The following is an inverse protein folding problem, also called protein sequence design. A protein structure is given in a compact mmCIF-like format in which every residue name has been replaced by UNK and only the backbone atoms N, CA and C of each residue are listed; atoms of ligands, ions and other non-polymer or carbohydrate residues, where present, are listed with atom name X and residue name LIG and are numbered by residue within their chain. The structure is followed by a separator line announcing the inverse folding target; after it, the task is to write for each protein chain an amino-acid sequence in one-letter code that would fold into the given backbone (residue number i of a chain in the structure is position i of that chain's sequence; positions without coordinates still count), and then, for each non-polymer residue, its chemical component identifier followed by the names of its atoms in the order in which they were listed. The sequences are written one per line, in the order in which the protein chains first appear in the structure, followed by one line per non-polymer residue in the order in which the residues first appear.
data_IF_219868849819
#
_entry.id   IF_219868849819
#
_cell.length_a   1.000
_cell.length_b   1.000
_cell.length_c   1.000
_cell.angle_alpha   90.00
_cell.angle_beta   90.00
_cell.angle_gamma   90.00
#
_symmetry.space_group_name_H-M   'P 1'
#
loop_
_entity.id
_entity.type
_entity.pdbx_description
1 polymer ?
#
# COMPACT_ATOMS: atom_id res chain seq x y z
N UNK A 1 -23.35 -4.05 -6.53
CA UNK A 1 -23.01 -3.27 -5.07
C UNK A 1 -23.20 -4.02 -4.20
N UNK A 2 -22.34 -4.18 -2.79
CA UNK A 2 -22.81 -4.51 -1.50
C UNK A 2 -23.78 -4.55 -0.57
N UNK A 3 -24.36 -5.02 -0.54
CA UNK A 3 -25.59 -4.65 0.37
C UNK A 3 -25.55 -4.44 1.63
N UNK A 4 -24.58 -4.49 1.97
CA UNK A 4 -23.46 -4.92 3.41
C UNK A 4 -24.39 -6.04 4.50
N UNK A 5 -24.72 -5.81 5.41
CA UNK A 5 -24.87 -7.12 6.37
C UNK A 5 -26.43 -7.47 6.39
N UNK A 6 -26.89 -6.51 5.45
CA UNK A 6 -29.05 -6.75 5.76
C UNK A 6 -29.24 -6.56 4.18
N UNK A 7 -29.99 -6.87 3.62
CA UNK A 7 -30.51 -6.90 2.35
C UNK A 7 -31.94 -5.85 2.25
N UNK A 8 -32.44 -5.52 1.20
CA UNK A 8 -33.76 -4.41 1.25
C UNK A 8 -34.63 -5.07 2.12
N UNK A 9 -35.21 -6.99 1.97
CA UNK A 9 -35.81 -7.63 2.26
C UNK A 9 -36.04 -7.38 3.77
N UNK A 10 -34.50 -7.98 3.95
CA UNK A 10 -34.80 -7.87 5.72
C UNK A 10 -35.19 -6.12 6.59
N UNK A 11 -34.65 -5.22 6.00
CA UNK A 11 -34.66 -3.75 6.13
C UNK A 11 -36.32 -3.48 6.33
N UNK A 12 -37.15 -3.92 4.89
CA UNK A 12 -38.38 -3.63 5.51
C UNK A 12 -39.20 -4.52 6.68
N UNK A 13 -38.56 -5.76 6.71
CA UNK A 13 -38.85 -6.69 7.51
C UNK A 13 -38.46 -6.04 9.12
N UNK A 14 -37.72 -6.02 9.14
CA UNK A 14 -37.19 -4.68 10.40
C UNK A 14 -37.82 -3.34 10.52
N UNK A 15 -38.75 -2.88 9.57
CA UNK A 15 -39.25 -1.70 9.66
C UNK A 15 -40.62 -1.92 10.19
N UNK A 16 -41.23 -2.90 9.64
CA UNK A 16 -42.15 -3.43 10.43
C UNK A 16 -42.39 -3.82 11.64
N UNK A 17 -41.15 -3.97 11.81
CA UNK A 17 -40.91 -4.57 13.79
C UNK A 17 -41.17 -3.02 14.38
N UNK A 18 -40.86 -2.07 13.58
CA UNK A 18 -40.41 -0.62 14.41
C UNK A 18 -39.01 -0.25 14.47
N UNK A 19 -38.26 -1.14 14.03
CA UNK A 19 -36.22 -1.27 13.56
C UNK A 19 -36.23 -0.37 12.32
N UNK A 20 -35.80 1.35 12.88
CA UNK A 20 -35.72 1.86 11.61
C UNK A 20 -34.22 1.60 11.50
N UNK A 21 -33.61 1.38 10.61
CA UNK A 21 -32.41 1.13 9.59
C UNK A 21 -31.71 1.91 8.82
N UNK A 22 -30.49 2.31 8.34
CA UNK A 22 -29.92 3.11 7.20
C UNK A 22 -30.80 2.94 6.36
N UNK A 23 -30.79 3.98 5.27
CA UNK A 23 -31.55 4.58 4.04
C UNK A 23 -31.07 2.35 2.87
N UNK A 24 -31.96 2.20 2.75
CA UNK A 24 -31.18 1.04 1.26
C UNK A 24 -31.13 1.08 0.25
N UNK A 25 -30.79 -0.14 -0.49
CA UNK A 25 -30.42 0.20 -1.91
C UNK A 25 -31.43 1.47 -2.58
N UNK A 26 -32.64 0.68 -2.82
CA UNK A 26 -33.59 1.73 -3.05
C UNK A 26 -33.71 3.14 -2.92
N UNK A 27 -33.66 3.25 -1.60
CA UNK A 27 -33.80 4.53 -1.18
C UNK A 27 -32.57 5.60 -1.31
N UNK A 28 -31.56 4.61 -1.54
CA UNK A 28 -29.57 5.64 -2.21
C UNK A 28 -29.75 5.67 -3.60
N UNK A 29 -30.63 4.72 -4.59
CA UNK A 29 -30.55 5.12 -5.59
C UNK A 29 -31.70 6.63 -6.11
N UNK A 30 -32.68 6.58 -5.17
CA UNK A 30 -33.64 7.68 -5.51
C UNK A 30 -33.02 8.77 -4.34
N UNK A 31 -32.78 9.08 -3.68
CA UNK A 31 -31.47 10.29 -3.27
C UNK A 31 -30.20 10.72 -4.28
N UNK A 32 -29.35 9.38 -5.24
CA UNK A 32 -28.49 9.66 -6.18
C UNK A 32 -29.26 10.51 -7.36
N UNK A 33 -30.42 9.65 -7.80
CA UNK A 33 -31.06 10.08 -8.61
C UNK A 33 -31.78 11.70 -8.63
N UNK A 34 -32.13 12.22 -7.27
CA UNK A 34 -32.32 13.51 -6.86
C UNK A 34 -30.83 14.05 -6.91
N UNK A 35 -29.81 14.45 -6.88
CA UNK A 35 -28.89 14.24 -6.47
C UNK A 35 -28.14 15.42 -7.99
N UNK A 36 -28.33 13.72 -8.79
CA UNK A 36 -28.61 14.10 -10.26
C UNK A 36 -28.95 15.20 -10.76
N UNK A 37 -30.54 15.37 -10.88
CA UNK A 37 -30.99 16.10 -10.82
C UNK A 37 -30.96 17.85 -10.45
N UNK A 38 -30.45 17.66 -9.30
CA UNK A 38 -30.02 18.76 -8.75
C UNK A 38 -29.06 19.68 -9.39
N UNK A 39 -27.91 18.82 -9.41
CA UNK A 39 -26.54 18.88 -10.11
C UNK A 39 -27.04 19.35 -11.76
N UNK A 40 -27.99 19.17 -12.27
CA UNK A 40 -28.19 19.13 -13.73
C UNK A 40 -28.94 20.80 -13.68
N UNK A 41 -29.49 20.84 -12.69
CA UNK A 41 -30.68 21.55 -12.65
C UNK A 41 -30.59 22.91 -12.34
N UNK A 42 -29.14 23.61 -11.19
CA UNK A 42 -28.13 24.41 -10.55
C UNK A 42 -27.84 25.32 -11.68
N UNK A 43 -27.39 24.82 -12.60
CA UNK A 43 -26.76 25.97 -13.38
C UNK A 43 -27.65 26.55 -14.35
N UNK A 44 -27.73 28.26 -14.15
CA UNK A 44 -28.31 28.88 -15.03
C UNK A 44 -27.48 29.23 -16.24
N UNK A 45 -26.65 29.28 -16.85
CA UNK A 45 -26.22 29.64 -18.39
C UNK A 45 -24.98 27.92 -18.57
N UNK A 46 -24.31 27.30 -18.24
CA UNK A 46 -23.46 26.16 -18.89
C UNK A 46 -23.29 25.16 -17.65
N UNK A 47 -23.25 24.29 -18.85
CA UNK A 47 -22.69 22.59 -17.85
C UNK A 47 -21.73 22.37 -18.55
N UNK A 48 -21.12 21.52 -17.71
CA UNK A 48 -19.71 21.24 -18.27
C UNK A 48 -19.78 19.78 -17.67
N UNK A 49 -19.55 18.70 -18.73
CA UNK A 49 -19.62 17.28 -18.08
C UNK A 49 -17.98 16.56 -19.26
N UNK A 50 -17.33 15.98 -18.18
CA UNK A 50 -16.41 15.27 -18.38
C UNK A 50 -16.20 14.26 -17.42
N UNK A 51 -15.48 13.08 -19.04
CA UNK A 51 -14.86 11.90 -17.85
C UNK A 51 -14.11 11.77 -18.17
N UNK A 52 -13.30 10.61 -17.73
CA UNK A 52 -11.87 10.05 -17.82
C UNK A 52 -11.98 8.54 -19.15
N UNK A 53 -11.67 8.83 -19.86
CA UNK A 53 -11.27 7.77 -21.09
C UNK A 53 -10.44 6.53 -20.79
N UNK A 54 -9.40 6.82 -19.86
CA UNK A 54 -8.80 5.59 -19.53
C UNK A 54 -7.64 6.17 -17.83
N UNK A 55 -7.56 5.25 -16.86
CA UNK A 55 -7.18 4.99 -15.52
C UNK A 55 -5.43 5.69 -16.01
N UNK A 56 -5.00 6.06 -14.42
CA UNK A 56 -3.56 6.74 -14.75
C UNK A 56 -2.68 5.03 -15.49
N UNK A 57 -3.06 3.67 -15.18
CA UNK A 57 -2.10 2.86 -15.89
C UNK A 57 -2.59 2.61 -17.20
N UNK A 58 -3.69 3.67 -18.07
CA UNK A 58 -4.04 3.42 -19.46
C UNK A 58 -4.72 2.16 -19.40
N UNK A 59 -5.56 1.68 -18.67
CA UNK A 59 -6.73 0.61 -19.12
C UNK A 59 -8.09 1.99 -18.92
N UNK A 60 -8.58 1.20 -19.96
CA UNK A 60 -9.63 1.79 -20.68
C UNK A 60 -11.19 1.79 -19.38
N UNK A 61 -11.67 3.26 -19.21
CA UNK A 61 -13.07 3.59 -18.85
C UNK A 61 -13.92 4.16 -19.90
N UNK A 62 -15.11 3.38 -19.56
CA UNK A 62 -16.31 3.93 -19.78
C UNK A 62 -16.98 4.73 -19.76
N UNK A 63 -17.57 6.16 -20.12
CA UNK A 63 -18.30 6.87 -19.86
C UNK A 63 -19.24 6.43 -19.03
N UNK A 64 -20.21 7.21 -18.33
CA UNK A 64 -21.22 6.91 -17.40
C UNK A 64 -22.82 7.39 -18.69
N UNK A 65 -23.70 6.18 -18.16
CA UNK A 65 -24.92 6.54 -18.88
C UNK A 65 -25.46 7.64 -18.98
N UNK A 66 -25.33 8.64 -18.12
CA UNK A 66 -25.58 9.64 -18.19
C UNK A 66 -25.28 10.30 -19.17
N UNK A 67 -23.84 10.54 -19.69
CA UNK A 67 -23.22 11.57 -21.32
C UNK A 67 -23.94 10.87 -22.24
N UNK A 68 -23.97 9.61 -22.39
CA UNK A 68 -25.07 9.19 -23.19
C UNK A 68 -26.96 9.54 -23.75
N UNK A 69 -27.27 10.07 -22.23
CA UNK A 69 -28.76 10.21 -22.25
C UNK A 69 -28.70 11.91 -22.24
N UNK A 70 -27.45 12.32 -22.12
CA UNK A 70 -27.55 14.02 -22.05
C UNK A 70 -27.35 14.30 -23.95
N UNK A 71 -26.34 13.31 -24.65
CA UNK A 71 -26.40 13.90 -25.96
C UNK A 71 -27.35 12.77 -26.78
N UNK A 72 -28.36 12.29 -26.09
CA UNK A 72 -29.48 11.84 -26.89
C UNK A 72 -30.53 12.94 -26.96
N UNK A 73 -30.81 14.13 -26.01
CA UNK A 73 -31.47 14.60 -25.46
C UNK A 73 -30.69 15.98 -26.23
N UNK A 74 -29.22 15.77 -26.56
CA UNK A 74 -28.73 17.05 -27.00
C UNK A 74 -28.19 16.46 -28.44
N UNK A 75 -28.11 16.42 -29.49
CA UNK A 75 -27.88 15.58 -30.57
C UNK A 75 -26.61 16.01 -31.18
N UNK A 76 -26.29 17.70 -30.69
CA UNK A 76 -25.49 18.87 -31.52
C UNK A 76 -24.05 18.82 -30.59
N UNK A 77 -24.22 18.47 -29.39
CA UNK A 77 -23.29 18.18 -28.73
C UNK A 77 -21.87 17.62 -29.10
N UNK A 78 -21.13 18.07 -29.57
CA UNK A 78 -19.58 17.30 -29.86
C UNK A 78 -18.55 16.90 -28.67
N UNK A 79 -18.16 15.57 -28.50
CA UNK A 79 -17.20 15.79 -27.62
C UNK A 79 -15.57 16.60 -27.74
N UNK A 80 -15.36 17.03 -26.84
CA UNK A 80 -13.62 17.43 -26.80
C UNK A 80 -12.68 16.29 -26.42
N UNK A 81 -11.68 15.87 -26.95
CA UNK A 81 -10.85 15.13 -26.14
C UNK A 81 -9.96 15.86 -25.96
N UNK A 82 -8.87 15.42 -24.52
CA UNK A 82 -7.53 16.51 -24.63
C UNK A 82 -6.56 15.56 -24.63
N UNK A 83 -6.75 14.73 -25.43
CA UNK A 83 -5.48 13.66 -25.78
C UNK A 83 -5.58 13.98 -27.00
N UNK A 84 -6.10 14.57 -27.91
CA UNK A 84 -6.05 15.15 -29.47
C UNK A 84 -4.86 16.87 -29.07
N UNK A 85 -3.97 17.00 -29.85
CA UNK A 85 -3.65 18.33 -29.53
C UNK A 85 -4.45 19.50 -29.57
N UNK A 86 -4.40 20.04 -28.73
CA UNK A 86 -5.25 21.39 -28.42
C UNK A 86 -4.52 22.32 -29.55
N UNK A 87 -4.88 22.92 -30.69
CA UNK A 87 -4.20 24.45 -31.34
C UNK A 87 -4.93 25.03 -30.05
N UNK A 88 -3.28 25.52 -29.16
CA UNK A 88 -3.57 26.18 -28.15
C UNK A 88 -3.99 27.75 -28.68
N UNK A 89 -5.26 28.47 -28.90
CA UNK A 89 -5.52 29.57 -28.88
C UNK A 89 -4.97 30.86 -27.78
N UNK A 90 -4.39 30.78 -28.41
CA UNK A 90 -4.12 32.77 -27.17
C UNK A 90 -5.27 33.83 -27.00
N UNK A 91 -6.00 33.38 -26.02
CA UNK A 91 -7.45 34.05 -25.29
C UNK A 91 -7.19 35.02 -24.69
N UNK A 92 -6.33 35.14 -23.50
CA UNK A 92 -6.38 36.02 -22.35
C UNK A 92 -4.45 36.04 -21.90
N UNK A 93 -4.22 37.22 -21.58
CA UNK A 93 -3.01 37.15 -21.00
C UNK A 93 -2.59 36.05 -19.79
N UNK A 94 -4.09 36.19 -19.06
CA UNK A 94 -3.87 35.38 -17.56
C UNK A 94 -3.99 33.68 -18.22
N UNK A 95 -4.35 32.77 -18.88
CA UNK A 95 -4.51 31.87 -19.69
C UNK A 95 -3.41 31.68 -20.60
N UNK A 96 -2.73 32.34 -21.39
CA UNK A 96 -1.92 32.40 -22.65
C UNK A 96 -0.31 32.29 -21.29
N UNK A 97 -0.36 33.48 -19.70
CA UNK A 97 1.23 32.98 -18.68
C UNK A 97 0.94 31.53 -18.74
N UNK A 98 -0.05 30.77 -18.26
CA UNK A 98 -0.55 29.65 -18.13
C UNK A 98 -0.15 28.38 -18.90
N UNK A 99 -0.23 28.61 -20.14
CA UNK A 99 0.01 27.93 -21.32
C UNK A 99 1.91 28.19 -21.19
N UNK A 100 1.99 29.28 -21.68
CA UNK A 100 3.35 29.20 -21.45
C UNK A 100 4.14 28.80 -20.64
N UNK A 101 3.88 28.75 -19.07
CA UNK A 101 4.62 27.97 -18.56
C UNK A 101 4.66 26.29 -18.65
N UNK A 102 3.69 26.05 -18.99
CA UNK A 102 3.22 24.40 -18.90
C UNK A 102 4.23 24.48 -20.57
N UNK A 103 4.31 25.00 -21.27
CA UNK A 103 5.64 24.90 -22.48
C UNK A 103 6.53 24.89 -22.30
N UNK A 104 7.07 26.03 -21.42
CA UNK A 104 8.67 26.09 -20.74
C UNK A 104 8.88 24.76 -20.24
N UNK A 105 8.10 24.49 -19.17
CA UNK A 105 8.31 22.90 -18.55
C UNK A 105 9.06 21.90 -19.12
N UNK A 106 7.56 22.04 -20.53
CA UNK A 106 8.38 20.31 -21.45
C UNK A 106 9.35 21.19 -22.50
N UNK A 107 9.59 21.88 -22.60
CA UNK A 107 10.97 22.69 -23.10
C UNK A 107 12.46 22.11 -22.55
N UNK A 108 12.64 22.39 -21.08
CA UNK A 108 13.19 21.84 -19.82
C UNK A 108 13.07 20.62 -20.32
N UNK A 109 12.30 20.02 -20.20
CA UNK A 109 11.93 18.25 -19.88
C UNK A 109 12.92 18.13 -21.33
N UNK A 110 13.25 18.65 -22.62
CA UNK A 110 13.37 17.91 -23.52
C UNK A 110 12.82 18.00 -24.62
N UNK A 111 11.47 18.42 -24.51
CA UNK A 111 10.74 18.38 -26.14
C UNK A 111 10.77 19.05 -26.69
N UNK A 112 10.03 19.38 -28.16
CA UNK A 112 10.38 20.19 -28.77
C UNK A 112 8.82 21.32 -28.44
N UNK A 113 9.02 22.55 -28.66
CA UNK A 113 7.81 23.36 -28.16
C UNK A 113 7.54 24.50 -29.72
N UNK A 114 6.34 24.76 -29.87
CA UNK A 114 6.49 25.87 -30.42
C UNK A 114 7.01 26.79 -31.07
N UNK A 115 7.46 27.31 -32.04
CA UNK A 115 8.61 28.55 -32.18
C UNK A 115 7.52 30.10 -31.64
N UNK A 116 6.12 29.81 -31.83
CA UNK A 116 5.12 31.25 -31.35
C UNK A 116 5.64 30.62 -29.37
N UNK A 117 5.57 30.04 -28.65
CA UNK A 117 6.27 30.22 -27.36
C UNK A 117 7.32 30.94 -26.89
N UNK A 118 8.13 31.24 -28.03
CA UNK A 118 9.10 32.25 -27.62
C UNK A 118 8.95 33.49 -27.97
N UNK A 119 8.10 34.10 -28.71
CA UNK A 119 7.30 35.18 -28.88
C UNK A 119 6.83 35.47 -27.63
N UNK A 120 5.58 34.51 -27.32
CA UNK A 120 5.00 34.77 -25.75
C UNK A 120 5.85 35.07 -24.72
N UNK A 121 6.79 33.91 -24.60
CA UNK A 121 7.96 34.53 -23.18
C UNK A 121 8.77 35.82 -23.68
N UNK A 122 8.72 36.53 -24.83
CA UNK A 122 9.46 37.27 -25.01
C UNK A 122 8.28 38.86 -24.36
N UNK A 123 7.31 38.26 -25.04
CA UNK A 123 6.25 39.46 -24.49
C UNK A 123 6.07 39.78 -22.87
N UNK A 124 6.00 38.70 -22.47
CA UNK A 124 5.97 38.67 -20.66
C UNK A 124 6.95 39.07 -20.12
N UNK A 125 8.46 39.08 -20.92
CA UNK A 125 10.38 39.15 -20.69
C UNK A 125 9.98 40.47 -20.31
N UNK A 126 9.07 41.28 -21.58
CA UNK A 126 9.76 42.53 -21.33
C UNK A 126 7.89 43.45 -21.04
N UNK A 127 7.03 43.01 -20.39
CA UNK A 127 5.99 43.83 -20.20
C UNK A 127 6.32 43.86 -18.31
N UNK A 128 6.09 45.30 -17.96
CA UNK A 128 6.26 45.56 -16.99
C UNK A 128 5.11 45.03 -15.78
N UNK A 129 3.72 44.50 -16.27
CA UNK A 129 3.32 43.95 -15.46
C UNK A 129 3.40 42.04 -15.20
N UNK A 130 4.00 41.75 -16.25
CA UNK A 130 4.26 40.58 -15.99
C UNK A 130 5.81 39.81 -15.35
N UNK A 131 6.65 40.63 -15.71
CA UNK A 131 7.86 40.42 -15.33
C UNK A 131 8.38 39.64 -14.38
N UNK A 132 7.86 40.16 -13.43
CA UNK A 132 8.49 39.90 -11.78
C UNK A 132 7.83 38.59 -11.35
N UNK A 133 6.32 38.23 -11.87
CA UNK A 133 5.69 37.09 -11.67
C UNK A 133 6.51 36.10 -13.27
N UNK A 134 6.82 36.24 -13.79
CA UNK A 134 7.86 35.47 -14.94
C UNK A 134 8.92 35.04 -14.38
N UNK A 135 9.92 35.81 -13.82
CA UNK A 135 11.14 35.81 -12.91
C UNK A 135 10.58 34.99 -11.87
N UNK A 136 9.97 34.61 -10.95
CA UNK A 136 9.43 34.19 -9.85
C UNK A 136 8.95 32.69 -10.44
N UNK A 137 8.32 32.35 -11.18
CA UNK A 137 7.83 31.48 -12.27
C UNK A 137 8.80 30.50 -12.72
N UNK A 138 10.36 30.72 -13.65
CA UNK A 138 11.57 30.44 -13.86
C UNK A 138 12.38 30.01 -12.85
N UNK A 139 12.48 30.79 -11.68
CA UNK A 139 12.95 30.02 -10.34
C UNK A 139 12.58 28.49 -10.20
N UNK A 140 10.83 28.73 -9.86
CA UNK A 140 10.55 27.60 -9.49
C UNK A 140 10.77 26.59 -10.86
N UNK A 141 10.51 26.55 -11.57
CA UNK A 141 10.50 25.77 -13.21
C UNK A 141 12.24 25.02 -13.02
N UNK A 142 13.28 26.06 -12.69
CA UNK A 142 14.17 25.70 -13.04
C UNK A 142 14.84 25.19 -10.89
N UNK A 143 13.74 24.95 -10.00
CA UNK A 143 14.28 24.14 -9.36
C UNK A 143 14.27 23.00 -9.01
N UNK A 144 15.82 22.61 -8.45
CA UNK A 144 16.13 21.27 -8.49
C UNK A 144 16.70 21.15 -6.99
N UNK A 145 16.22 20.02 -6.31
CA UNK A 145 16.73 19.74 -4.83
C UNK A 145 18.00 19.16 -5.00
N UNK A 146 18.68 20.06 -5.18
CA UNK A 146 20.17 19.30 -4.88
C UNK A 146 20.40 19.35 -3.80
N UNK A 147 20.58 18.08 -2.71
CA UNK A 147 21.10 18.11 -1.79
C UNK A 147 23.37 18.27 -1.54
N UNK A 148 23.44 18.72 -0.94
CA UNK A 148 24.75 18.24 -0.81
C UNK A 148 25.36 16.91 0.05
N UNK A 149 25.84 15.87 -0.64
CA UNK A 149 26.97 14.89 0.00
C UNK A 149 26.70 15.07 1.47
N UNK A 150 26.14 13.88 2.87
CA UNK A 150 26.58 14.23 3.95
C UNK A 150 28.07 13.45 4.29
N UNK A 151 28.81 14.47 4.70
CA UNK A 151 30.29 14.06 4.83
C UNK A 151 30.70 12.84 5.28
N UNK A 152 31.52 12.45 5.04
CA UNK A 152 31.97 10.77 5.72
C UNK A 152 32.04 10.69 7.11
N UNK A 153 32.51 11.63 7.82
CA UNK A 153 32.80 11.53 8.98
C UNK A 153 31.25 11.73 9.81
N UNK A 154 30.42 12.22 9.46
CA UNK A 154 28.86 12.37 9.51
C UNK A 154 28.30 10.94 9.27
N UNK A 155 28.43 10.10 8.42
CA UNK A 155 27.83 9.43 7.58
C UNK A 155 27.68 8.31 8.97
N UNK A 156 29.42 8.37 9.09
CA UNK A 156 29.80 6.96 10.38
C UNK A 156 29.42 7.50 11.10
N UNK A 157 29.39 8.40 11.92
CA UNK A 157 28.13 8.63 13.44
C UNK A 157 27.12 8.16 13.30
N UNK A 158 26.62 7.92 12.05
CA UNK A 158 25.09 8.15 11.81
C UNK A 158 24.63 6.11 11.75
N UNK A 159 25.56 5.72 10.63
CA UNK A 159 25.50 4.42 10.69
C UNK A 159 26.68 3.32 10.91
N UNK A 160 27.39 3.99 11.35
CA UNK A 160 28.65 3.34 11.78
C UNK A 160 29.74 2.66 10.84
N UNK A 161 30.67 1.84 10.78
CA UNK A 161 31.82 1.33 9.54
C UNK A 161 30.86 -0.21 9.28
N UNK A 162 30.28 -1.13 9.77
CA UNK A 162 29.32 -1.45 8.85
C UNK A 162 27.75 -1.77 8.85
N UNK A 163 26.99 -1.20 7.86
CA UNK A 163 25.65 -0.80 8.05
C UNK A 163 24.54 -2.14 8.25
N UNK A 164 24.35 -2.04 9.43
CA UNK A 164 23.05 -3.23 10.14
C UNK A 164 21.70 -2.80 9.26
N UNK A 165 21.01 -3.44 8.62
CA UNK A 165 20.20 -3.03 7.87
C UNK A 165 18.80 -4.33 7.79
N UNK A 166 18.05 -3.89 7.56
CA UNK A 166 16.83 -5.07 6.68
C UNK A 166 15.81 -4.76 5.69
N UNK A 167 15.47 -5.79 5.46
CA UNK A 167 14.47 -5.55 3.98
C UNK A 167 13.76 -4.69 3.88
N UNK A 168 13.16 -4.64 4.59
CA UNK A 168 11.74 -3.48 5.00
C UNK A 168 12.61 -1.76 4.90
N UNK A 169 14.33 -1.57 5.89
CA UNK A 169 14.59 -0.63 6.21
C UNK A 169 15.72 -0.40 4.07
N UNK A 170 15.76 -1.30 3.19
CA UNK A 170 16.11 -1.15 2.15
C UNK A 170 15.20 -0.98 1.31
N UNK A 171 13.82 -1.50 1.38
CA UNK A 171 12.78 -0.89 0.43
C UNK A 171 12.17 0.04 0.76
N UNK A 172 12.56 1.17 2.02
CA UNK A 172 12.20 2.58 2.51
C UNK A 172 13.07 3.40 1.40
N UNK A 173 14.57 2.89 2.06
CA UNK A 173 15.30 3.72 1.03
C UNK A 173 15.40 3.91 -0.10
N UNK A 174 14.59 2.80 -1.16
CA UNK A 174 14.19 2.46 -2.46
C UNK A 174 13.04 3.36 -2.74
N UNK A 175 12.03 3.38 -1.86
CA UNK A 175 11.16 4.61 -1.89
C UNK A 175 11.11 5.58 -1.77
N UNK A 176 11.78 5.66 -0.76
CA UNK A 176 12.08 7.30 -0.36
C UNK A 176 13.49 7.63 0.01
N UNK A 177 14.58 7.66 -0.01
CA UNK A 177 15.92 7.77 0.52
C UNK A 177 15.68 9.11 1.54
N UNK A 178 14.94 10.34 1.62
CA UNK A 178 15.15 10.89 2.64
C UNK A 178 14.27 10.31 3.67
N UNK A 179 13.24 9.97 3.61
CA UNK A 179 12.38 9.46 4.76
C UNK A 179 13.13 8.18 5.34
N UNK A 180 13.59 7.68 4.72
CA UNK A 180 15.16 6.39 5.21
C UNK A 180 15.52 7.12 5.91
N UNK A 181 16.57 8.89 5.63
CA UNK A 181 17.27 9.05 6.50
C UNK A 181 16.78 10.05 7.55
N UNK A 182 15.35 10.62 7.92
CA UNK A 182 14.69 11.09 8.92
C UNK A 182 14.67 9.80 9.82
N UNK A 183 14.36 8.35 9.34
CA UNK A 183 13.42 7.57 10.53
C UNK A 183 14.20 6.76 10.60
N UNK A 184 15.79 6.05 9.99
CA UNK A 184 16.99 5.77 10.42
C UNK A 184 17.78 6.19 10.50
N UNK A 185 18.37 7.09 10.04
CA UNK A 185 19.43 8.47 10.27
C UNK A 185 19.55 8.72 11.52
N UNK A 186 18.38 9.65 11.60
CA UNK A 186 17.85 10.94 12.67
C UNK A 186 17.56 9.99 13.68
N UNK A 187 16.38 8.93 13.61
CA UNK A 187 15.95 8.19 14.57
C UNK A 187 14.32 9.08 15.00
N UNK A 188 14.03 9.47 14.03
CA UNK A 188 12.95 10.28 14.34
C UNK A 188 11.61 9.84 13.96
N UNK A 189 10.69 9.88 14.68
CA UNK A 189 9.48 9.08 14.63
C UNK A 189 8.06 9.96 15.49
N UNK A 190 6.99 10.18 14.77
CA UNK A 190 5.89 10.47 15.08
C UNK A 190 5.15 10.32 16.38
N UNK A 191 4.90 11.49 17.16
CA UNK A 191 4.24 11.38 18.29
C UNK A 191 2.86 9.95 18.32
N UNK A 192 3.42 9.32 19.13
CA UNK A 192 2.30 7.85 19.19
C UNK A 192 1.01 8.87 19.58
N UNK A 193 -0.26 8.24 19.09
CA UNK A 193 -1.36 8.61 19.92
C UNK A 193 -2.24 7.47 20.09
N UNK A 194 -2.88 7.36 21.01
CA UNK A 194 -3.58 6.21 21.44
C UNK A 194 -4.82 5.39 20.75
N UNK A 195 -4.58 5.65 19.65
CA UNK A 195 -5.50 4.76 18.77
C UNK A 195 -4.90 3.26 18.40
N UNK A 196 -5.87 2.63 17.73
CA UNK A 196 -5.16 1.02 17.14
C UNK A 196 -4.99 1.98 15.68
N UNK A 197 -4.34 1.38 15.32
CA UNK A 197 -3.34 1.55 13.69
C UNK A 197 -3.42 -0.10 13.22
N UNK A 198 -3.19 -0.05 11.89
CA UNK A 198 -2.94 -0.96 10.95
C UNK A 198 -1.53 -2.09 11.39
N UNK A 199 -1.01 -1.96 11.83
CA UNK A 199 0.54 -2.14 12.74
C UNK A 199 -0.22 -3.04 13.57
N UNK A 200 -0.87 -2.10 14.37
CA UNK A 200 -1.14 -2.91 16.05
C UNK A 200 -1.87 -3.97 15.77
N UNK A 201 -3.15 -3.87 14.83
CA UNK A 201 -3.66 -5.45 14.40
C UNK A 201 -3.02 -6.30 13.62
N UNK A 202 -1.60 -5.88 12.99
CA UNK A 202 -0.89 -6.73 12.08
C UNK A 202 -0.18 -7.63 13.50
N UNK A 203 0.51 -7.01 14.15
CA UNK A 203 1.56 -8.01 15.55
C UNK A 203 0.78 -8.10 15.95
N UNK A 204 -0.38 -8.22 16.42
CA UNK A 204 -1.28 -9.06 17.16
C UNK A 204 -1.80 -10.22 16.55
N UNK A 205 -2.17 -10.12 15.31
CA UNK A 205 -2.25 -11.34 14.43
C UNK A 205 -1.02 -12.37 14.03
N UNK A 206 -0.10 -11.82 13.95
CA UNK A 206 1.21 -12.06 14.01
C UNK A 206 1.94 -12.84 15.29
N UNK A 207 1.46 -12.81 16.29
CA UNK A 207 2.02 -12.91 17.62
C UNK A 207 1.12 -13.90 18.14
N UNK A 208 -0.16 -14.29 17.65
CA UNK A 208 -1.70 -15.18 17.77
C UNK A 208 -1.18 -16.12 16.72
N UNK A 209 -0.80 -16.10 15.31
CA UNK A 209 -0.64 -17.33 14.81
C UNK A 209 1.17 -18.02 14.92
N UNK A 210 1.85 -17.22 15.65
CA UNK A 210 3.31 -17.52 16.16
C UNK A 210 3.12 -18.05 17.40
N UNK A 211 2.33 -18.25 18.47
CA UNK A 211 1.92 -18.54 20.07
C UNK A 211 1.02 -19.81 19.30
N UNK A 212 0.12 -20.34 18.21
CA UNK A 212 -0.67 -21.07 17.87
C UNK A 212 0.55 -22.49 17.89
N UNK A 213 1.62 -22.20 16.89
CA UNK A 213 2.78 -23.32 16.31
C UNK A 213 3.40 -23.75 17.65
N UNK A 214 3.74 -22.52 18.61
CA UNK A 214 4.50 -22.96 19.95
C UNK A 214 3.70 -23.45 21.09
N UNK A 215 2.17 -23.56 20.73
CA UNK A 215 1.23 -24.66 21.25
C UNK A 215 0.82 -25.65 20.90
N UNK A 216 1.39 -25.82 19.63
CA UNK A 216 1.45 -27.58 19.21
C UNK A 216 2.70 -27.85 19.31
N UNK A 217 3.64 -27.73 19.42
CA UNK A 217 5.16 -28.07 19.45
C UNK A 217 5.06 -28.25 21.18
N UNK A 218 4.61 -27.45 22.35
CA UNK A 218 4.55 -27.66 23.34
C UNK A 218 3.81 -28.80 24.05
N UNK A 219 2.83 -29.11 23.11
CA UNK A 219 1.80 -30.30 23.43
C UNK A 219 2.17 -31.13 23.06
N UNK A 220 3.04 -31.23 21.81
CA UNK A 220 3.42 -32.51 20.94
C UNK A 220 2.29 -33.09 20.01
N UNK A 221 1.39 -31.82 19.17
CA UNK A 221 0.72 -31.90 18.66
C UNK A 221 0.93 -31.73 16.98
N UNK A 222 0.42 -32.64 16.07
CA UNK A 222 0.50 -32.35 14.80
C UNK A 222 -0.20 -31.63 14.51
N UNK A 223 0.61 -30.38 13.84
CA UNK A 223 -0.79 -29.94 12.89
C UNK A 223 -1.80 -30.13 11.64
N UNK A 224 -1.46 -31.38 11.17
CA UNK A 224 -2.12 -32.32 10.00
C UNK A 224 -3.46 -32.63 10.67
N UNK A 225 -3.30 -33.11 11.73
CA UNK A 225 -3.81 -34.29 12.95
C UNK A 225 -4.86 -33.20 13.96
N UNK A 226 -4.49 -32.17 14.21
CA UNK A 226 -5.29 -31.62 15.27
C UNK A 226 -7.12 -30.95 15.04
N UNK A 227 -7.77 -31.47 15.59
CA UNK A 227 -9.13 -31.40 15.34
C UNK A 227 -9.51 -29.61 15.50
N UNK A 228 -11.07 -29.20 14.79
CA UNK A 228 -11.20 -27.48 15.01
C UNK A 228 -11.64 -27.33 15.82
N UNK A 229 -12.23 -27.58 17.30
CA UNK A 229 -12.41 -27.74 18.53
C UNK A 229 -11.48 -27.82 19.35
N UNK A 230 -10.17 -27.85 19.38
CA UNK A 230 -9.42 -28.01 19.82
C UNK A 230 -8.11 -26.93 19.04
N UNK A 231 -8.44 -26.71 17.97
CA UNK A 231 -7.86 -24.96 17.29
C UNK A 231 -8.40 -24.17 17.99
N UNK A 232 -10.22 -23.77 18.42
CA UNK A 232 -10.63 -23.06 18.54
C UNK A 232 -10.17 -22.87 19.94
N UNK A 233 -10.11 -23.96 21.37
CA UNK A 233 -9.63 -23.72 22.43
C UNK A 233 -8.02 -23.47 22.69
N UNK A 234 -6.97 -23.65 21.69
CA UNK A 234 -5.95 -22.94 21.52
C UNK A 234 -5.79 -21.51 21.60
N UNK A 235 -6.34 -21.34 20.50
CA UNK A 235 -6.46 -19.54 19.95
C UNK A 235 -7.46 -18.72 21.03
N UNK A 236 -8.37 -19.36 21.44
CA UNK A 236 -8.81 -18.71 22.74
C UNK A 236 -8.07 -18.38 23.62
N UNK A 237 -7.22 -19.81 24.22
CA UNK A 237 -6.31 -19.04 25.46
C UNK A 237 -5.25 -18.50 24.90
N UNK A 238 -4.65 -18.32 23.82
CA UNK A 238 -3.81 -17.39 23.35
C UNK A 238 -3.77 -16.05 23.25
N UNK A 239 -5.21 -15.58 22.84
CA UNK A 239 -5.45 -14.45 22.28
C UNK A 239 -6.29 -13.81 24.15
N UNK A 240 -6.51 -14.52 25.42
CA UNK A 240 -7.14 -13.86 26.49
C UNK A 240 -5.16 -14.38 26.93
N UNK A 241 -4.73 -15.08 26.88
CA UNK A 241 -3.16 -14.21 27.00
C UNK A 241 -2.67 -13.14 26.78
N UNK A 242 -2.96 -12.69 25.27
CA UNK A 242 -2.12 -11.60 25.02
C UNK A 242 -3.31 -10.30 25.09
N UNK A 243 -4.26 -10.45 25.00
CA UNK A 243 -5.09 -9.79 25.54
C UNK A 243 -5.11 -8.73 27.32
N UNK A 244 -4.33 -9.64 27.59
CA UNK A 244 -3.79 -9.54 29.63
C UNK A 244 -2.37 -8.63 29.38
N UNK A 245 -1.32 -8.97 28.43
CA UNK A 245 -0.47 -7.98 28.22
C UNK A 245 -0.58 -6.65 28.15
N UNK A 246 0.19 -5.48 29.13
CA UNK A 246 0.35 -4.19 28.77
C UNK A 246 -0.16 -3.70 27.17
N UNK A 247 0.83 -4.48 26.98
CA UNK A 247 1.37 -3.47 25.49
C UNK A 247 -0.25 -3.69 24.76
N UNK A 248 -1.08 -4.88 24.90
CA UNK A 248 -2.55 -5.51 23.95
C UNK A 248 -3.77 -3.88 25.03
N UNK A 249 -3.64 -3.51 25.72
CA UNK A 249 -4.21 -2.76 27.23
C UNK A 249 -5.42 -2.13 25.67
N UNK A 250 -4.82 -1.27 24.81
CA UNK A 250 -5.88 -0.79 23.53
C UNK A 250 -6.74 -1.48 23.46
N UNK A 251 -6.64 -2.62 23.04
CA UNK A 251 -7.94 -3.75 22.52
C UNK A 251 -9.00 -3.77 23.00
N UNK A 252 -9.05 -3.85 24.68
CA UNK A 252 -9.78 -3.52 25.38
C UNK A 252 -10.21 -2.58 26.38
N UNK A 253 -9.45 -1.30 25.53
CA UNK A 253 -9.70 -0.29 26.61
C UNK A 253 -11.44 0.57 26.55
N UNK A 254 -12.11 0.76 25.07
CA UNK A 254 -13.42 1.29 25.10
C UNK A 254 -14.06 0.38 24.19
N UNK A 255 -15.43 0.50 24.28
CA UNK A 255 -16.35 -0.71 23.43
C UNK A 255 -16.00 -0.39 21.98
N UNK A 256 -15.78 0.18 21.17
CA UNK A 256 -15.07 0.42 20.16
C UNK A 256 -14.17 -1.03 19.69
N UNK A 257 -12.87 -0.59 20.30
CA UNK A 257 -12.18 -1.61 20.54
C UNK A 257 -12.57 -3.07 20.75
N UNK A 258 -12.78 -3.23 21.91
CA UNK A 258 -13.55 -4.47 22.23
C UNK A 258 -14.13 -5.35 21.33
N UNK A 259 -14.92 -4.59 20.73
CA UNK A 259 -16.05 -5.05 19.17
C UNK A 259 -15.18 -4.99 18.13
N UNK A 260 -13.67 -4.76 17.83
CA UNK A 260 -12.49 -5.22 17.21
C UNK A 260 -11.92 -5.87 17.35
N UNK A 261 -11.48 -6.39 18.86
CA UNK A 261 -10.95 -7.58 18.85
C UNK A 261 -11.94 -8.75 18.78
N UNK A 262 -13.01 -8.50 19.13
CA UNK A 262 -13.85 -9.49 18.79
C UNK A 262 -14.37 -9.97 17.41
N UNK A 263 -14.07 -9.05 16.60
CA UNK A 263 -13.56 -9.05 14.94
C UNK A 263 -12.80 -10.49 14.83
N UNK A 264 -11.26 -9.22 15.19
CA UNK A 264 -10.44 -9.63 14.71
C UNK A 264 -9.82 -11.22 15.28
N UNK A 265 -10.87 -11.84 16.60
CA UNK A 265 -10.84 -13.22 16.91
C UNK A 265 -11.17 -14.13 16.25
N UNK A 266 -12.73 -13.67 15.23
CA UNK A 266 -12.92 -14.59 14.45
C UNK A 266 -12.28 -14.94 13.21
N UNK A 267 -11.72 -13.58 12.83
CA UNK A 267 -10.63 -13.61 11.58
C UNK A 267 -9.46 -14.41 11.94
N UNK A 268 -8.86 -14.45 12.98
CA UNK A 268 -7.72 -14.87 13.51
C UNK A 268 -8.06 -16.55 13.39
N UNK A 269 -9.11 -17.33 14.05
CA UNK A 269 -9.70 -18.17 14.27
C UNK A 269 -9.52 -19.38 12.74
N UNK A 270 -10.49 -18.11 12.00
CA UNK A 270 -10.56 -18.79 10.27
C UNK A 270 -9.34 -18.59 9.81
N UNK A 271 -8.07 -17.84 9.62
CA UNK A 271 -6.96 -17.80 9.33
C UNK A 271 -6.12 -19.30 10.16
N UNK A 272 -6.44 -19.05 11.09
CA UNK A 272 -5.71 -20.46 11.63
C UNK A 272 -5.74 -22.09 10.93
N UNK A 273 -6.96 -21.50 11.03
CA UNK A 273 -8.34 -23.10 10.90
C UNK A 273 -7.49 -23.22 8.89
N UNK A 274 -7.83 -22.38 8.08
CA UNK A 274 -7.41 -22.34 6.82
C UNK A 274 -5.94 -22.84 6.44
N UNK A 275 -4.90 -22.14 7.78
CA UNK A 275 -3.60 -22.76 7.29
C UNK A 275 -4.05 -23.70 7.75
N UNK A 276 -3.91 -24.53 8.67
CA UNK A 276 -4.09 -26.17 9.11
C UNK A 276 -4.51 -27.14 7.94
N UNK A 277 -5.79 -26.12 7.58
CA UNK A 277 -6.50 -26.76 6.36
C UNK A 277 -5.14 -27.23 5.35
N UNK A 278 -5.06 -25.92 4.69
CA UNK A 278 -4.05 -25.99 3.52
C UNK A 278 -2.55 -26.91 4.03
N UNK A 279 -2.10 -26.78 5.21
CA UNK A 279 -1.05 -28.09 5.22
C UNK A 279 -1.71 -29.72 5.57
N UNK A 280 -2.72 -29.60 5.27
CA UNK A 280 -3.70 -31.11 5.99
C UNK A 280 -3.52 -31.54 4.48
N UNK A 281 -3.80 -30.71 3.37
CA UNK A 281 -3.84 -30.75 1.97
C UNK A 281 -2.51 -30.71 0.69
N UNK A 282 -1.56 -31.09 2.00
CA UNK A 282 0.03 -30.47 1.37
C UNK A 282 0.87 -31.26 1.88
N UNK A 283 2.07 -31.83 1.14
CA UNK A 283 3.14 -32.59 1.67
C UNK A 283 4.22 -31.39 2.45
N UNK A 284 3.88 -30.29 2.62
CA UNK A 284 4.89 -29.48 3.14
C UNK A 284 4.21 -29.57 4.63
N UNK A 285 5.29 -29.40 5.29
CA UNK A 285 5.15 -29.41 6.90
C UNK A 285 6.08 -28.41 7.30
N UNK A 286 5.92 -27.73 8.46
CA UNK A 286 6.49 -26.41 8.74
C UNK A 286 7.56 -27.14 9.75
N UNK A 287 8.53 -25.93 8.83
CA UNK A 287 10.19 -26.83 8.93
C UNK A 287 10.37 -25.25 10.42
N UNK A 288 10.15 -24.23 10.40
CA UNK A 288 10.25 -23.46 11.63
C UNK A 288 9.03 -22.17 11.35
N UNK A 289 9.01 -21.28 12.34
CA UNK A 289 8.37 -20.16 12.63
C UNK A 289 8.82 -18.75 13.52
N UNK A 290 8.55 -17.27 12.50
CA UNK A 290 9.66 -16.48 13.41
C UNK A 290 11.02 -16.22 13.63
N UNK A 291 11.35 -17.63 12.64
CA UNK A 291 12.93 -17.56 12.34
C UNK A 291 13.70 -16.33 12.16
N UNK A 292 14.54 -16.01 13.08
CA UNK A 292 14.89 -14.83 13.00
C UNK A 292 17.05 -15.18 12.19
N UNK A 293 16.86 -14.40 11.27
CA UNK A 293 18.43 -14.71 10.08
C UNK A 293 19.32 -13.24 10.96
N UNK A 294 20.08 -13.37 11.49
CA UNK A 294 21.24 -12.49 12.09
C UNK A 294 22.34 -13.22 12.79
N UNK A 295 23.59 -12.47 13.06
CA UNK A 295 24.96 -13.21 13.26
C UNK A 295 24.71 -13.71 15.11
N UNK A 296 24.98 -15.02 14.96
CA UNK A 296 24.22 -15.37 16.12
C UNK A 296 23.57 -16.49 16.46
N UNK A 297 22.60 -16.02 15.48
CA UNK A 297 21.34 -17.21 15.40
C UNK A 297 21.60 -18.12 14.62
N UNK A 298 20.77 -19.24 14.29
CA UNK A 298 20.34 -20.69 13.78
C UNK A 298 21.13 -19.71 11.98
N UNK A 299 20.11 -19.16 11.49
CA UNK A 299 20.16 -18.48 10.09
C UNK A 299 21.38 -17.24 10.34
N UNK A 300 22.59 -16.86 9.86
CA UNK A 300 23.45 -15.87 9.87
C UNK A 300 22.68 -14.70 9.10
N UNK A 301 23.39 -13.57 9.35
CA UNK A 301 22.80 -12.06 8.69
C UNK A 301 23.71 -13.00 7.01
N UNK A 302 22.47 -12.06 6.33
CA UNK A 302 23.73 -11.94 5.04
C UNK A 302 24.18 -10.70 4.60
N UNK A 303 25.47 -10.99 4.41
CA UNK A 303 26.87 -9.94 4.43
C UNK A 303 26.85 -9.56 2.85
N UNK A 304 26.87 -8.77 2.39
CA UNK A 304 27.28 -7.78 1.19
C UNK A 304 28.66 -7.02 1.59
N UNK A 305 29.52 -6.99 0.42
CA UNK A 305 30.22 -6.24 0.46
C UNK A 305 30.91 -5.08 -0.74
N UNK A 306 30.59 -3.62 -0.30
CA UNK A 306 30.20 -3.00 -1.12
C UNK A 306 32.08 -2.62 -1.64
N UNK A 307 31.84 -1.84 -3.20
CA UNK A 307 33.04 -1.62 -3.73
C UNK A 307 34.04 -0.90 -2.97
N UNK A 308 33.63 -0.01 -1.92
CA UNK A 308 34.56 0.35 -1.13
C UNK A 308 35.11 -0.18 0.13
N UNK A 309 34.94 -1.68 -0.04
CA UNK A 309 35.49 -2.39 1.32
C UNK A 309 34.64 -2.12 2.47
N UNK A 310 33.37 -1.43 2.79
CA UNK A 310 32.35 -1.19 3.65
C UNK A 310 31.27 -2.67 3.70
N UNK A 311 30.94 -3.12 4.95
CA UNK A 311 30.22 -4.12 5.05
C UNK A 311 28.56 -4.01 5.08
N UNK A 312 27.52 -4.21 4.85
CA UNK A 312 26.42 -4.54 4.89
C UNK A 312 26.04 -5.91 5.19
N UNK A 313 25.66 -5.82 6.41
CA UNK A 313 24.67 -6.70 6.81
C UNK A 313 23.32 -6.92 7.23
N UNK A 314 22.46 -7.55 5.99
CA UNK A 314 20.95 -7.87 6.48
C UNK A 314 20.49 -8.33 7.34
N UNK A 315 19.65 -8.58 8.56
CA UNK A 315 19.02 -9.23 8.90
C UNK A 315 17.11 -8.97 8.69
N UNK A 316 16.54 -10.54 9.50
CA UNK A 316 15.36 -10.30 8.91
C UNK A 316 14.41 -11.16 10.23
N UNK A 317 13.23 -11.56 9.72
CA UNK A 317 12.20 -12.54 10.64
C UNK A 317 11.51 -13.05 9.73
N UNK A 318 11.28 -14.31 9.38
CA UNK A 318 10.61 -14.76 8.98
C UNK A 318 9.37 -15.50 9.65
N UNK A 319 8.37 -15.25 9.10
CA UNK A 319 6.99 -15.82 9.61
C UNK A 319 6.99 -17.06 9.99
N UNK A 320 7.22 -17.77 8.65
CA UNK A 320 7.12 -19.40 8.80
C UNK A 320 7.77 -20.13 7.38
N UNK A 321 8.29 -20.76 7.69
CA UNK A 321 9.25 -21.96 6.55
C UNK A 321 8.78 -23.25 6.86
N UNK A 322 8.27 -23.40 5.49
CA UNK A 322 7.54 -24.75 5.10
C UNK A 322 8.21 -25.76 4.44
N UNK A 323 9.09 -27.17 4.64
CA UNK A 323 9.83 -28.15 3.96
C UNK A 323 8.46 -28.90 3.55
N UNK A 324 8.94 -29.89 1.71
CA UNK A 324 8.46 -30.71 1.38
C UNK A 324 9.83 -31.46 1.21
N UNK A 325 9.98 -32.97 1.49
CA UNK A 325 10.99 -33.97 1.34
C UNK A 325 10.35 -34.55 0.23
N UNK A 326 11.33 -34.91 -0.65
CA UNK A 326 10.99 -35.78 -2.04
C UNK A 326 11.86 -36.76 -2.22
N UNK A 327 11.54 -37.45 -3.18
CA UNK A 327 12.79 -38.22 -3.95
C UNK A 327 13.62 -37.41 -4.49
N UNK A 328 13.55 -36.26 -5.11
CA UNK A 328 13.95 -35.45 -5.86
C UNK A 328 14.80 -34.66 -5.30
N UNK A 329 14.32 -34.16 -3.78
CA UNK A 329 15.39 -33.18 -2.85
C UNK A 329 14.30 -32.79 -2.04
N UNK A 330 14.79 -31.83 -1.53
CA UNK A 330 14.02 -30.97 -0.12
C UNK A 330 13.52 -29.51 -1.06
N UNK A 331 12.30 -29.39 -0.93
CA UNK A 331 11.99 -28.17 -1.30
C UNK A 331 11.44 -27.02 -0.09
N UNK A 332 11.29 -25.81 -0.20
CA UNK A 332 11.06 -25.01 0.58
C UNK A 332 9.86 -23.93 -0.18
N UNK A 333 9.00 -23.19 0.89
CA UNK A 333 8.35 -21.92 0.74
C UNK A 333 8.39 -21.04 1.89
N UNK A 334 8.68 -19.90 1.47
CA UNK A 334 8.76 -18.85 2.76
C UNK A 334 7.27 -18.14 2.80
N UNK A 335 6.55 -17.81 4.18
CA UNK A 335 5.34 -17.50 4.21
C UNK A 335 5.42 -16.23 5.22
N UNK A 336 5.15 -15.60 4.66
CA UNK A 336 4.80 -13.96 5.02
C UNK A 336 3.13 -13.53 5.31
N UNK A 337 2.82 -13.71 6.61
CA UNK A 337 1.88 -13.19 6.94
C UNK A 337 0.88 -11.43 6.41
N UNK A 338 0.25 -11.57 6.16
CA UNK A 338 0.07 -10.11 5.99
C UNK A 338 -1.89 -9.96 6.35
N UNK A 339 -1.94 -8.78 6.40
CA UNK A 339 -3.73 -8.49 6.86
C UNK A 339 -3.73 -7.29 6.30
N UNK A 340 -3.79 -7.09 4.84
CA UNK A 340 -4.12 -6.81 3.47
C UNK A 340 -3.81 -7.81 2.15
N UNK A 341 -4.22 -7.79 1.08
CA UNK A 341 -4.34 -8.41 0.09
C UNK A 341 -2.86 -7.71 -0.57
N UNK A 342 -1.99 -8.38 -0.98
CA UNK A 342 -0.68 -7.95 -1.65
C UNK A 342 0.13 -8.73 -2.73
N UNK A 343 -0.23 -8.68 -4.10
CA UNK A 343 0.29 -9.45 -4.55
C UNK A 343 1.98 -8.95 -5.17
N UNK A 344 2.76 -10.08 -5.30
CA UNK A 344 4.19 -10.17 -5.97
C UNK A 344 4.10 -9.02 -7.50
N UNK A 345 4.53 -7.97 -7.72
CA UNK A 345 4.40 -7.34 -8.84
C UNK A 345 6.37 -7.55 -8.96
N UNK A 346 6.64 -7.55 -10.46
CA UNK A 346 8.14 -8.34 -10.45
C UNK A 346 8.50 -6.58 -10.71
N UNK A 347 8.08 -5.55 -11.26
CA UNK A 347 8.65 -4.49 -11.51
C UNK A 347 8.62 -4.15 -10.19
N UNK A 348 8.08 -4.22 -9.14
CA UNK A 348 8.70 -3.20 -7.92
C UNK A 348 9.80 -3.96 -7.12
N UNK A 349 9.59 -5.35 -7.46
CA UNK A 349 10.54 -6.39 -7.44
C UNK A 349 12.02 -5.42 -7.70
N UNK A 350 12.48 -5.47 -8.97
CA UNK A 350 13.16 -4.69 -10.04
C UNK A 350 13.43 -3.42 -9.59
N UNK A 351 12.68 -2.85 -9.31
CA UNK A 351 12.59 -1.69 -8.55
C UNK A 351 13.21 -1.44 -7.18
N UNK A 352 13.46 -2.44 -6.34
CA UNK A 352 13.91 -3.15 -4.86
C UNK A 352 12.51 -2.42 -3.81
N UNK A 353 11.58 -2.18 -4.40
CA UNK A 353 10.45 -2.12 -3.38
C UNK A 353 9.66 -3.52 -2.80
N UNK A 354 9.64 -4.36 -3.38
CA UNK A 354 9.36 -6.16 -3.19
C UNK A 354 10.18 -6.66 -2.86
N UNK A 355 11.51 -6.34 -1.54
CA UNK A 355 12.57 -7.86 -2.01
C UNK A 355 12.40 -8.35 -0.66
N UNK A 356 11.29 -8.69 0.60
CA UNK A 356 11.26 -9.75 1.43
C UNK A 356 11.24 -10.55 1.18
N UNK A 357 10.43 -11.14 0.68
CA UNK A 357 9.90 -12.82 0.13
C UNK A 357 11.24 -13.39 -0.38
N UNK A 358 11.80 -12.38 -1.54
CA UNK A 358 12.54 -13.07 -1.97
C UNK A 358 14.03 -13.21 -1.29
N UNK A 359 14.63 -12.10 -0.71
CA UNK A 359 15.54 -12.12 -0.29
C UNK A 359 15.62 -13.14 1.46
N UNK A 360 14.24 -13.75 1.81
CA UNK A 360 14.11 -14.70 2.76
C UNK A 360 14.29 -15.92 2.24
N UNK A 361 13.79 -16.41 0.54
CA UNK A 361 13.79 -17.33 0.10
C UNK A 361 15.55 -17.98 -0.32
N UNK A 362 16.12 -16.68 -0.22
CA UNK A 362 17.59 -17.15 -0.82
C UNK A 362 18.19 -16.88 0.73
N UNK A 363 18.32 -16.22 1.56
CA UNK A 363 18.70 -16.51 2.66
C UNK A 363 19.07 -18.22 2.97
N UNK A 364 17.60 -18.62 3.41
CA UNK A 364 17.27 -20.10 3.32
C UNK A 364 17.76 -21.20 2.84
N UNK A 365 18.01 -20.93 1.14
CA UNK A 365 18.19 -21.63 0.20
C UNK A 365 19.74 -21.55 0.18
N UNK A 366 20.90 -20.56 0.51
CA UNK A 366 22.20 -20.26 0.60
C UNK A 366 22.43 -21.43 1.39
N UNK A 367 21.60 -21.34 3.06
CA UNK A 367 22.26 -22.53 4.18
C UNK A 367 22.05 -23.78 4.27
N UNK A 368 20.53 -24.33 3.34
CA UNK A 368 20.05 -25.71 3.52
C UNK A 368 20.10 -25.87 1.95
N UNK A 369 20.47 -27.18 2.18
CA UNK A 369 20.52 -28.06 0.47
C UNK A 369 19.05 -27.80 0.63
N UNK A 370 18.29 -26.93 -0.18
CA UNK A 370 17.06 -27.18 -0.64
C UNK A 370 16.55 -26.30 -1.99
N UNK A 371 15.39 -26.66 -2.68
CA UNK A 371 15.08 -25.96 -4.03
C UNK A 371 13.87 -25.30 -3.24
N UNK A 372 13.61 -24.43 -3.86
CA UNK A 372 12.94 -22.64 -3.94
C UNK A 372 11.59 -23.59 -4.44
N UNK A 373 10.17 -23.44 -3.20
CA UNK A 373 8.99 -23.93 -4.19
C UNK A 373 8.21 -22.80 -4.57
N UNK A 374 8.62 -21.47 -3.52
CA UNK A 374 7.34 -20.35 -3.91
C UNK A 374 7.96 -19.68 -2.23
#
# INVERSE_FOLDING_TARGET
KNEGFFNDKDRELLKEKGIELAKGTLEKLYDDNFNIYKAFSTAEDKIYLSYASSDLEGKSLRSSILVNRVKKIFPELKEKSDVIEKQNELITEENTFEELLSNLREFIDGKEINEKWFWVFNYYSTNAKWKNKLESSLRALNYNIETDNIEQSNLNKLYGDTLKTSVSRLEQYKSCPFSYFLKYGLNLSEREEFKIQSIDTGTFMHDIIDGFFDKLQEYNLKVKEIEDEKIDAIVDDIIEEKLGLKQNYIFISIPKYKLLSTRLKKVIKKSIKYIVYSLRYSDFEVMGHEMEFKNGKEYPAIEIELDNGKKVEITGKIDRIDIAKTPEGNYVRIIDYKSSSKDINLNEVVAGLQLQLITYLDAVCSIEDVMPAG
#
